data_IF_895648504435
#
_entry.id   IF_895648504435
#
_cell.length_a   1.000
_cell.length_b   1.000
_cell.length_c   1.000
_cell.angle_alpha   90.00
_cell.angle_beta   90.00
_cell.angle_gamma   90.00
#
_symmetry.space_group_name_H-M   'P 1'
#
loop_
_entity.id
_entity.type
_entity.pdbx_description
1 polymer ?
#
# COMPACT_ATOMS: atom_id res chain seq x y z
N UNK A 1 -25.11 14.99 -2.71
CA UNK A 1 -24.69 13.57 -3.32
C UNK A 1 -25.78 12.76 -3.19
N UNK A 2 -26.36 12.24 -4.13
CA UNK A 2 -27.17 11.07 -4.20
C UNK A 2 -26.49 9.72 -4.38
N UNK A 3 -25.10 9.58 -4.27
CA UNK A 3 -24.30 8.18 -4.73
C UNK A 3 -23.60 8.22 -3.83
N UNK A 4 -22.97 7.15 -3.55
CA UNK A 4 -21.53 7.16 -2.52
C UNK A 4 -20.68 5.44 -3.46
N UNK A 5 -19.54 5.60 -4.02
CA UNK A 5 -18.93 4.76 -4.33
C UNK A 5 -17.80 3.66 -3.15
N UNK A 6 -18.11 2.65 -2.69
CA UNK A 6 -17.07 2.03 -2.02
C UNK A 6 -16.05 1.00 -2.48
N UNK A 7 -14.86 1.30 -2.55
CA UNK A 7 -14.12 0.81 -3.25
C UNK A 7 -13.15 0.15 -1.61
N UNK A 8 -13.05 -1.43 -1.88
CA UNK A 8 -12.30 -1.93 -0.75
C UNK A 8 -10.89 -2.46 -1.54
N UNK A 9 -9.69 -2.24 -1.23
CA UNK A 9 -8.49 -3.06 -1.43
C UNK A 9 -7.97 -3.66 -0.75
N UNK A 10 -8.70 -4.92 -0.73
CA UNK A 10 -8.74 -6.25 0.28
C UNK A 10 -6.95 -5.85 0.66
N UNK A 11 -6.68 -6.43 1.65
CA UNK A 11 -5.44 -6.75 2.51
C UNK A 11 -4.51 -5.22 2.07
N UNK A 12 -4.47 -4.26 1.58
CA UNK A 12 -3.93 -3.09 1.53
C UNK A 12 -3.66 -2.32 2.56
N UNK A 13 -2.65 -2.72 3.45
CA UNK A 13 -2.27 -2.06 4.67
C UNK A 13 -1.26 -1.38 4.46
N UNK A 14 -1.02 0.11 4.87
CA UNK A 14 -0.57 1.04 5.21
C UNK A 14 0.50 1.36 6.57
N UNK A 15 0.93 0.30 7.01
CA UNK A 15 1.39 0.07 8.14
C UNK A 15 1.20 -0.29 9.24
N UNK A 16 1.81 -0.74 10.46
CA UNK A 16 1.75 -1.23 11.56
C UNK A 16 0.17 -0.91 12.29
N UNK A 17 -0.74 -1.01 13.22
CA UNK A 17 -1.60 -0.62 13.98
C UNK A 17 -1.01 -0.46 15.35
N UNK A 18 -1.35 0.14 16.61
CA UNK A 18 -0.66 0.26 17.77
C UNK A 18 -0.90 -1.20 18.42
N UNK A 19 -1.93 -1.73 18.06
CA UNK A 19 -2.12 -3.28 18.74
C UNK A 19 -1.64 -4.05 18.26
N UNK A 20 -0.56 -4.14 16.70
CA UNK A 20 0.38 -5.20 16.14
C UNK A 20 1.11 -6.13 17.36
N UNK A 21 1.67 -5.76 18.52
CA UNK A 21 2.11 -6.98 19.09
C UNK A 21 1.24 -7.29 19.93
N UNK A 22 -0.15 -7.26 19.93
CA UNK A 22 -1.15 -8.67 20.70
C UNK A 22 -0.71 -9.14 19.52
N UNK A 23 -0.77 -9.77 17.96
CA UNK A 23 -1.05 -9.87 17.06
C UNK A 23 -0.10 -10.79 16.33
N UNK A 24 0.90 -10.36 17.07
CA UNK A 24 2.30 -10.71 16.17
C UNK A 24 2.44 -9.83 14.86
N UNK A 25 2.07 -8.73 14.49
CA UNK A 25 2.41 -8.23 13.20
C UNK A 25 3.01 -7.14 13.13
N UNK A 26 4.53 -6.92 14.36
CA UNK A 26 4.92 -5.60 14.66
C UNK A 26 6.02 -5.63 13.17
N UNK A 27 5.84 -4.23 13.06
CA UNK A 27 6.58 -4.25 11.50
C UNK A 27 5.76 -4.41 10.13
N UNK A 28 4.50 -4.67 10.52
CA UNK A 28 3.63 -4.84 9.25
C UNK A 28 3.52 -3.67 8.24
N UNK A 29 4.04 -3.75 7.17
CA UNK A 29 3.88 -2.44 6.20
C UNK A 29 3.76 -2.87 4.63
N UNK A 30 2.30 -3.31 4.55
CA UNK A 30 1.91 -4.10 2.89
C UNK A 30 2.42 -3.00 2.11
N UNK A 31 2.18 -1.51 1.98
CA UNK A 31 2.41 -0.68 1.18
C UNK A 31 3.74 -0.54 1.04
N UNK A 32 4.59 -0.05 2.57
CA UNK A 32 5.67 0.26 2.56
C UNK A 32 6.73 -1.14 1.66
N UNK A 33 6.51 -2.16 2.29
CA UNK A 33 7.37 -3.24 1.88
C UNK A 33 6.97 -3.27 0.38
N UNK A 34 5.90 -3.69 -0.58
CA UNK A 34 6.03 -3.36 -2.11
C UNK A 34 6.44 -2.59 -2.74
N UNK A 35 6.32 -1.51 -2.18
CA UNK A 35 7.07 -0.44 -2.81
C UNK A 35 8.25 -0.33 -2.48
N UNK A 36 9.08 -0.85 -1.61
CA UNK A 36 10.85 -1.30 -1.30
C UNK A 36 11.14 -2.77 -2.06
N UNK A 37 10.14 -4.12 -2.25
CA UNK A 37 10.76 -4.87 -3.26
C UNK A 37 10.95 -4.38 -5.02
N UNK A 38 9.96 -3.41 -5.18
CA UNK A 38 9.78 -2.72 -6.36
C UNK A 38 10.92 -2.10 -6.95
N UNK A 39 11.32 -1.01 -5.75
CA UNK A 39 12.70 0.25 -5.68
C UNK A 39 13.70 -1.45 -5.75
N UNK A 40 13.99 -2.50 -5.79
CA UNK A 40 15.04 -3.26 -5.45
C UNK A 40 14.66 -3.79 -6.87
N UNK A 41 13.74 -3.90 -7.47
CA UNK A 41 13.45 -4.99 -8.76
C UNK A 41 13.32 -5.92 -8.70
N UNK A 42 12.95 -6.54 -7.49
CA UNK A 42 12.27 -7.30 -7.02
C UNK A 42 11.20 -8.15 -7.69
N UNK A 43 9.97 -6.86 -8.16
CA UNK A 43 8.41 -7.17 -8.77
C UNK A 43 8.71 -6.63 -10.35
N UNK A 44 9.91 -6.94 -10.56
CA UNK A 44 10.04 -6.95 -12.19
C UNK A 44 9.89 -7.85 -13.06
N UNK A 45 8.17 -8.27 -13.07
CA UNK A 45 7.61 -8.96 -13.84
C UNK A 45 6.20 -8.24 -14.36
N UNK A 46 6.48 -8.05 -16.01
CA UNK A 46 5.49 -7.60 -16.45
C UNK A 46 5.61 -6.33 -16.43
N UNK A 47 6.25 -5.35 -14.99
CA UNK A 47 6.18 -4.05 -14.81
C UNK A 47 7.94 -3.82 -14.51
N UNK A 48 8.22 -2.51 -14.23
CA UNK A 48 9.58 -2.32 -14.23
C UNK A 48 9.97 -1.26 -13.25
N UNK A 49 10.78 -1.47 -12.29
CA UNK A 49 11.05 -0.39 -11.55
C UNK A 49 10.45 -0.14 -10.52
N UNK A 50 9.94 1.32 -9.62
CA UNK A 50 10.06 1.63 -8.38
C UNK A 50 7.97 1.76 -8.87
N UNK A 51 7.56 1.17 -7.50
CA UNK A 51 6.01 1.21 -6.96
C UNK A 51 5.15 2.56 -7.94
N UNK A 52 4.56 2.30 -8.94
CA UNK A 52 3.64 3.74 -9.71
C UNK A 52 2.35 3.67 -9.42
N UNK A 53 1.69 4.92 -8.42
CA UNK A 53 0.78 4.70 -8.71
C UNK A 53 -0.35 5.84 -8.59
N UNK A 54 0.44 6.45 -9.96
CA UNK A 54 -0.28 8.24 -10.27
C UNK A 54 -1.45 8.26 -10.25
N UNK A 55 -2.50 7.35 -10.14
CA UNK A 55 -3.90 8.01 -9.79
C UNK A 55 -4.23 8.52 -8.51
N UNK A 56 -4.26 6.99 -7.79
CA UNK A 56 -3.96 7.11 -6.04
C UNK A 56 -3.03 7.99 -5.48
N UNK A 57 -2.02 8.05 -5.77
CA UNK A 57 -1.10 9.72 -5.15
C UNK A 57 -1.78 10.51 -5.47
N UNK A 58 -2.23 10.82 -7.19
CA UNK A 58 -2.88 11.61 -7.33
C UNK A 58 -4.71 12.11 -6.04
N UNK A 59 -5.19 11.41 -6.15
CA UNK A 59 -5.78 11.04 -5.11
C UNK A 59 -5.26 11.27 -3.52
N UNK A 60 -4.66 11.50 -3.05
CA UNK A 60 -3.62 12.09 -2.14
C UNK A 60 -3.38 10.75 -0.99
N UNK A 61 -2.95 9.65 -1.69
CA UNK A 61 -2.27 8.33 -0.72
C UNK A 61 -1.25 8.77 -0.41
N UNK A 62 -0.46 9.24 -1.06
CA UNK A 62 1.01 9.69 -0.76
C UNK A 62 1.06 10.88 0.93
N UNK A 63 0.07 11.47 0.80
CA UNK A 63 -0.23 12.63 2.05
C UNK A 63 -1.08 11.94 2.96
N UNK A 64 -1.80 10.48 3.33
CA UNK A 64 -2.37 9.83 4.51
C UNK A 64 -1.71 9.86 5.85
#
# INVERSE_FOLDING_TARGET
MKRAFIMVLDSFGIGATEDAERFGDVGADTLGHIAEACAKGEADNGRKGPLNLPNLTRLGLAKA
#
